data_IF_407508552792
#
_entry.id   IF_407508552792
#
_cell.length_a   1.000
_cell.length_b   1.000
_cell.length_c   1.000
_cell.angle_alpha   90.00
_cell.angle_beta   90.00
_cell.angle_gamma   90.00
#
_symmetry.space_group_name_H-M   'P 1'
#
loop_
_entity.id
_entity.type
_entity.pdbx_description
1 polymer ?
#
# COMPACT_ATOMS: atom_id res chain seq x y z
N UNK A 1 5.30 5.07 0.12
CA UNK A 1 5.07 4.51 1.00
C UNK A 1 4.68 6.56 1.60
N UNK A 2 4.91 6.73 2.16
CA UNK A 2 4.77 7.60 2.86
C UNK A 2 3.56 8.73 1.63
N UNK A 3 4.40 9.29 0.98
CA UNK A 3 3.66 9.83 -0.22
C UNK A 3 2.39 8.99 -1.10
N UNK A 4 1.82 7.64 -1.03
CA UNK A 4 0.97 7.22 -1.27
C UNK A 4 -0.07 7.32 -0.14
N UNK A 5 0.48 6.75 1.19
CA UNK A 5 -0.62 7.39 2.47
C UNK A 5 -0.97 8.99 2.04
N UNK A 6 -0.45 10.08 1.97
CA UNK A 6 -0.81 11.31 1.85
C UNK A 6 -2.20 11.20 0.59
N UNK A 7 -1.80 10.69 -0.44
CA UNK A 7 -2.54 10.13 -1.40
C UNK A 7 -4.62 9.27 -1.02
N UNK A 8 -4.00 8.34 0.05
CA UNK A 8 -5.04 7.83 0.05
C UNK A 8 -6.06 8.68 1.32
N UNK A 9 -5.27 9.24 2.08
CA UNK A 9 -6.09 9.92 2.91
C UNK A 9 -6.41 11.18 2.38
N UNK A 10 -5.95 11.76 1.07
CA UNK A 10 -6.33 12.30 0.83
C UNK A 10 -8.27 12.00 -0.12
N UNK A 11 -8.56 10.73 -0.54
CA UNK A 11 -9.43 10.11 -1.10
C UNK A 11 -10.44 9.99 0.20
N UNK A 12 -9.63 9.75 1.26
CA UNK A 12 -10.67 9.33 2.52
C UNK A 12 -11.20 10.69 3.02
N UNK A 13 -10.83 11.76 3.03
CA UNK A 13 -10.98 13.69 3.26
C UNK A 13 -12.36 14.16 2.11
N UNK A 14 -11.65 13.57 1.00
CA UNK A 14 -12.86 13.66 -0.14
C UNK A 14 -14.33 13.05 -0.03
N UNK A 15 -13.90 11.43 0.39
CA UNK A 15 -15.60 11.15 0.93
C UNK A 15 -15.92 11.75 1.81
N UNK A 16 -15.44 11.69 3.08
CA UNK A 16 -16.19 12.57 3.73
C UNK A 16 -17.09 13.69 3.65
N UNK A 17 -15.77 14.38 2.95
CA UNK A 17 -16.65 15.59 2.63
C UNK A 17 -17.89 15.81 1.48
N UNK A 18 -18.08 14.90 0.69
CA UNK A 18 -19.12 14.34 -0.44
C UNK A 18 -20.75 14.54 0.41
N UNK A 19 -20.46 14.67 1.37
CA UNK A 19 -21.78 15.02 2.44
C UNK A 19 -22.69 13.36 2.00
N UNK A 20 -22.59 12.32 1.29
CA UNK A 20 -23.50 11.21 1.10
C UNK A 20 -23.08 9.66 1.78
N UNK A 21 -24.23 9.19 2.56
CA UNK A 21 -23.70 8.26 3.00
C UNK A 21 -22.96 6.79 1.93
N UNK A 22 -22.77 7.09 0.73
CA UNK A 22 -21.80 6.54 -0.20
C UNK A 22 -20.53 6.46 0.13
N UNK A 23 -20.05 7.93 0.32
CA UNK A 23 -18.55 8.45 0.20
C UNK A 23 -18.45 8.75 2.02
N UNK A 24 -19.17 8.36 3.00
CA UNK A 24 -18.65 7.78 4.16
C UNK A 24 -18.37 6.61 4.33
N UNK A 25 -19.15 5.75 3.97
CA UNK A 25 -19.10 3.90 3.59
C UNK A 25 -17.62 3.68 2.77
N UNK A 26 -17.33 4.38 1.64
CA UNK A 26 -15.83 4.46 0.86
C UNK A 26 -15.43 5.01 1.85
N UNK A 27 -15.16 6.20 2.29
CA UNK A 27 -14.50 6.74 3.31
C UNK A 27 -13.65 5.70 4.13
N UNK A 28 -14.80 5.23 5.09
CA UNK A 28 -13.96 4.50 6.17
C UNK A 28 -13.35 2.79 5.46
N UNK A 29 -14.37 2.29 4.52
CA UNK A 29 -13.26 1.18 3.46
C UNK A 29 -11.79 1.55 3.09
N UNK A 30 -11.80 2.77 2.83
CA UNK A 30 -10.58 3.17 2.07
C UNK A 30 -9.38 3.37 2.92
N UNK A 31 -10.15 3.74 4.39
CA UNK A 31 -9.07 3.75 5.52
C UNK A 31 -8.68 2.37 6.26
N UNK A 32 -9.76 1.48 6.38
CA UNK A 32 -9.23 0.27 6.54
C UNK A 32 -8.64 -0.24 6.02
N UNK A 33 -8.84 -0.56 4.40
CA UNK A 33 -7.88 -1.23 3.33
C UNK A 33 -6.40 -0.49 3.15
N UNK A 34 -6.35 1.15 3.47
CA UNK A 34 -5.09 1.38 3.73
C UNK A 34 -4.36 0.84 4.99
N UNK A 35 -5.19 1.08 5.76
CA UNK A 35 -4.13 0.34 7.30
C UNK A 35 -3.28 -0.95 6.99
N UNK A 36 -3.88 -1.87 6.27
CA UNK A 36 -3.75 -2.98 6.36
C UNK A 36 -2.49 -3.06 5.62
N UNK A 37 -2.72 -2.03 3.76
CA UNK A 37 -1.94 -2.62 2.80
C UNK A 37 -0.26 -1.94 3.58
N UNK A 38 -0.61 -0.30 3.89
CA UNK A 38 0.44 -0.14 4.77
C UNK A 38 1.16 0.06 5.29
N UNK A 39 0.96 -0.91 6.23
CA UNK A 39 1.73 -1.90 7.27
C UNK A 39 1.43 -3.07 6.88
N UNK A 40 1.33 -3.85 6.31
CA UNK A 40 2.09 -4.90 5.41
C UNK A 40 2.98 -4.57 4.53
N UNK A 41 3.23 -2.84 3.71
CA UNK A 41 4.25 -2.62 3.08
C UNK A 41 5.58 -2.26 3.81
N UNK A 42 5.02 -1.47 5.10
CA UNK A 42 6.25 -0.97 5.99
C UNK A 42 6.93 -2.04 6.91
N UNK A 43 5.61 -3.61 6.97
CA UNK A 43 6.41 -4.64 7.13
C UNK A 43 7.75 -5.18 6.39
N UNK A 44 7.12 -5.44 5.16
CA UNK A 44 8.03 -6.04 4.00
C UNK A 44 8.98 -4.95 3.99
N UNK A 45 9.38 -3.72 4.12
CA UNK A 45 10.49 -2.88 3.93
C UNK A 45 11.37 -2.95 5.09
N UNK A 46 10.74 -3.41 6.15
CA UNK A 46 11.36 -3.77 7.52
C UNK A 46 11.95 -4.42 7.59
N UNK A 47 11.58 -5.91 7.03
CA UNK A 47 12.23 -6.79 6.91
C UNK A 47 13.56 -6.69 5.65
N UNK A 48 13.35 -6.25 4.35
CA UNK A 48 14.19 -6.18 3.50
C UNK A 48 15.57 -5.29 3.75
N UNK A 49 15.24 -4.16 5.03
CA UNK A 49 16.05 -3.45 5.72
C UNK A 49 16.63 -3.82 6.85
N UNK A 50 16.32 -4.77 7.30
CA UNK A 50 17.43 -5.52 8.43
C UNK A 50 18.03 -6.45 7.57
N UNK A 51 17.37 -7.03 6.25
CA UNK A 51 18.40 -8.16 5.34
C UNK A 51 19.98 -7.19 5.10
N UNK A 52 19.59 -6.03 4.27
CA UNK A 52 20.01 -5.51 3.85
C UNK A 52 21.22 -4.37 3.97
N UNK A 53 20.76 -3.77 5.39
CA UNK A 53 21.50 -2.23 5.89
C UNK A 53 20.88 -1.37 5.03
N UNK A 54 21.03 -1.14 3.80
CA UNK A 54 21.16 -0.33 3.07
C UNK A 54 19.38 0.12 2.63
N UNK A 55 19.30 1.58 2.53
CA UNK A 55 17.89 1.99 2.25
C UNK A 55 17.72 2.04 0.44
N UNK A 56 18.71 2.01 -0.25
CA UNK A 56 18.79 2.58 -1.53
C UNK A 56 18.34 1.18 -2.69
N UNK A 57 17.61 1.87 -3.88
CA UNK A 57 16.22 1.55 -4.26
C UNK A 57 17.34 0.78 -5.21
N UNK A 58 18.78 1.14 -5.47
CA UNK A 58 19.80 0.92 -6.79
C UNK A 58 20.25 -0.27 -6.41
N UNK A 59 20.54 -0.84 -5.17
CA UNK A 59 20.97 -2.14 -4.53
C UNK A 59 19.81 -3.03 -4.44
N UNK A 60 18.78 -2.61 -4.55
CA UNK A 60 17.78 -3.93 -4.75
C UNK A 60 17.56 -4.87 -6.03
N UNK A 61 18.40 -4.53 -7.06
CA UNK A 61 18.25 -5.14 -8.46
C UNK A 61 18.92 -6.40 -7.76
N UNK A 62 17.72 -7.36 -8.95
CA UNK A 62 17.90 -9.32 -8.14
C UNK A 62 17.70 -9.65 -6.88
N UNK A 63 17.05 -8.84 -5.77
CA UNK A 63 15.52 -9.30 -5.17
C UNK A 63 14.84 -10.45 -5.62
N UNK A 64 13.75 -10.25 -6.52
CA UNK A 64 13.48 -10.81 -7.36
C UNK A 64 13.82 -12.45 -7.87
N UNK A 65 15.10 -12.66 -7.90
CA UNK A 65 16.31 -13.53 -8.41
C UNK A 65 16.40 -14.19 -6.97
N UNK A 66 16.76 -13.60 -5.77
CA UNK A 66 17.22 -14.12 -4.38
C UNK A 66 16.14 -14.51 -3.66
N UNK A 67 14.76 -13.89 -3.88
CA UNK A 67 13.82 -13.94 -3.09
C UNK A 67 12.14 -13.68 -4.01
N UNK A 68 12.15 -14.85 -4.71
CA UNK A 68 10.93 -14.48 -5.54
C UNK A 68 9.65 -14.93 -4.49
N UNK A 69 9.18 -15.55 -3.70
CA UNK A 69 8.59 -15.69 -3.11
C UNK A 69 7.83 -13.84 -1.95
N UNK A 70 9.23 -13.57 -1.53
CA UNK A 70 9.32 -12.09 -0.80
C UNK A 70 8.81 -11.06 -1.90
N UNK A 71 9.55 -11.00 -2.97
CA UNK A 71 8.91 -10.13 -4.38
C UNK A 71 7.79 -10.52 -5.01
N UNK A 72 7.09 -11.56 -4.86
CA UNK A 72 5.75 -11.87 -5.33
C UNK A 72 4.83 -10.88 -3.99
N UNK A 73 4.84 -11.36 -2.98
CA UNK A 73 3.98 -10.61 -1.84
C UNK A 73 4.29 -8.70 -1.75
N UNK A 74 5.15 -8.67 -1.89
CA UNK A 74 5.87 -7.05 -2.08
C UNK A 74 5.04 -6.51 -3.36
N UNK A 75 4.98 -6.76 -4.54
CA UNK A 75 4.35 -6.74 -5.72
C UNK A 75 2.44 -6.66 -5.87
N UNK A 76 2.25 -8.04 -5.09
CA UNK A 76 1.22 -7.91 -4.64
C UNK A 76 0.19 -6.38 -3.97
N UNK A 77 1.04 -6.29 -2.37
CA UNK A 77 0.82 -5.54 -1.60
C UNK A 77 0.91 -3.78 -2.17
N UNK A 78 1.90 -4.15 -3.70
CA UNK A 78 2.41 -2.76 -4.35
C UNK A 78 1.37 -2.19 -4.73
N UNK A 79 0.54 -3.71 -5.79
CA UNK A 79 -0.80 -3.47 -6.92
C UNK A 79 -2.01 -3.38 -5.94
N UNK A 80 -1.86 -3.80 -4.73
CA UNK A 80 -3.09 -3.38 -3.84
C UNK A 80 -3.27 -1.93 -3.43
N UNK A 81 -1.73 -1.17 -3.45
CA UNK A 81 -1.71 0.00 -2.64
C UNK A 81 -2.15 1.49 -4.10
N UNK A 82 -2.12 0.77 -5.33
CA UNK A 82 -2.44 1.09 -6.52
C UNK A 82 -3.89 0.94 -6.65
N UNK A 83 -4.49 0.42 -6.38
CA UNK A 83 -5.63 0.20 -6.22
C UNK A 83 -5.79 -0.66 -7.59
N UNK A 84 -5.68 -1.75 -7.97
CA UNK A 84 -5.65 -2.87 -9.06
C UNK A 84 -6.93 -3.14 -9.12
N UNK A 85 -7.70 -3.13 -9.84
CA UNK A 85 -9.27 -3.58 -10.05
C UNK A 85 -8.98 -5.12 -9.63
N UNK A 86 -9.30 -5.31 -8.51
CA UNK A 86 -10.18 -6.61 -7.73
C UNK A 86 -9.02 -6.79 -6.16
N UNK A 87 -8.32 -5.60 -6.10
CA UNK A 87 -7.72 -5.29 -4.38
C UNK A 87 -8.48 -4.75 -3.73
N UNK A 88 -8.67 -4.24 -2.64
CA UNK A 88 -9.08 -3.80 -1.31
C UNK A 88 -8.46 -1.97 -1.55
N UNK A 89 -7.41 -1.82 -2.29
CA UNK A 89 -7.86 -0.08 -2.79
C UNK A 89 -8.71 0.63 -4.24
N UNK A 90 -9.34 -0.51 -4.68
CA UNK A 90 -9.98 -0.47 -5.81
C UNK A 90 -11.40 -0.13 -5.40
N UNK A 91 -12.02 -0.74 -3.97
CA UNK A 91 -13.35 -0.42 -4.16
C UNK A 91 -13.68 0.27 -2.99
N UNK A 92 -12.93 1.02 -2.09
CA UNK A 92 -13.09 2.33 -1.40
C UNK A 92 -13.25 3.75 -1.93
#
# INVERSE_FOLDING_TARGET
IAYSSVAHMGFVTMGIFAGNDTGIQGAVFQMLSHGLISGALFLCVGVVYDRMHTREIAFYGGLTARMPWYAAIFLMFTMANVGLPGTSGFIG
#
